data_IF_141889799094
#
_entry.id   IF_141889799094
#
_cell.length_a   1.000
_cell.length_b   1.000
_cell.length_c   1.000
_cell.angle_alpha   90.00
_cell.angle_beta   90.00
_cell.angle_gamma   90.00
#
_symmetry.space_group_name_H-M   'P 1'
#
loop_
_entity.id
_entity.type
_entity.pdbx_description
1 polymer ?
#
# COMPACT_ATOMS: atom_id res chain seq x y z
N UNK A 1 -12.46 -4.13 11.07
CA UNK A 1 -11.96 -3.82 12.27
C UNK A 1 -10.69 -2.71 12.14
N UNK A 2 -10.10 -3.25 11.07
CA UNK A 2 -8.75 -2.19 11.15
C UNK A 2 -8.76 -0.61 10.26
N UNK A 3 -9.61 -0.86 9.32
CA UNK A 3 -10.44 0.59 8.31
C UNK A 3 -10.72 1.68 9.44
N UNK A 4 -11.66 0.92 10.28
CA UNK A 4 -12.20 1.95 11.19
C UNK A 4 -11.07 2.28 12.62
N UNK A 5 -10.12 1.39 12.74
CA UNK A 5 -9.48 2.03 14.36
C UNK A 5 -8.60 3.03 13.46
N UNK A 6 -7.87 3.00 12.31
CA UNK A 6 -7.18 3.77 11.66
C UNK A 6 -8.05 5.12 10.72
N UNK A 7 -8.70 5.33 10.52
CA UNK A 7 -10.29 6.60 10.43
C UNK A 7 -9.93 6.93 11.54
N UNK A 8 -10.49 6.33 12.69
CA UNK A 8 -10.57 6.98 13.90
C UNK A 8 -9.42 8.21 14.49
N UNK A 9 -8.66 7.22 14.51
CA UNK A 9 -7.29 7.55 14.68
C UNK A 9 -6.76 8.98 14.09
N UNK A 10 -6.98 8.79 12.79
CA UNK A 10 -6.74 9.68 11.75
C UNK A 10 -7.22 10.94 11.89
N UNK A 11 -8.94 10.99 12.17
CA UNK A 11 -10.14 11.86 12.62
C UNK A 11 -9.29 12.59 13.97
N UNK A 12 -9.21 12.05 14.63
CA UNK A 12 -8.91 12.31 15.91
C UNK A 12 -7.26 13.42 16.35
N UNK A 13 -6.38 13.07 14.83
CA UNK A 13 -5.07 13.80 14.90
C UNK A 13 -5.01 14.82 13.77
N UNK A 14 -5.97 14.69 12.97
CA UNK A 14 -5.71 15.26 11.51
C UNK A 14 -7.13 15.61 11.15
N UNK A 15 -7.50 17.29 11.95
CA UNK A 15 -8.95 17.67 11.65
C UNK A 15 -8.98 18.36 10.68
N UNK A 16 -7.96 18.81 9.50
CA UNK A 16 -8.22 19.29 8.60
C UNK A 16 -8.07 18.44 7.18
N UNK A 17 -8.53 17.30 7.46
CA UNK A 17 -8.28 16.18 6.50
C UNK A 17 -9.58 15.52 6.46
N UNK A 18 -10.66 15.31 5.71
CA UNK A 18 -11.70 14.81 5.21
C UNK A 18 -11.30 13.46 4.98
N UNK A 19 -11.97 12.27 5.79
CA UNK A 19 -11.58 11.09 6.24
C UNK A 19 -12.67 10.24 5.51
N UNK A 20 -12.09 9.76 4.37
CA UNK A 20 -13.72 9.11 3.51
C UNK A 20 -12.84 7.49 4.27
N UNK A 21 -14.02 6.59 4.33
CA UNK A 21 -13.79 5.18 4.67
C UNK A 21 -14.58 4.08 3.99
N UNK A 22 -14.08 3.03 3.25
CA UNK A 22 -14.82 2.21 2.17
C UNK A 22 -15.90 1.46 3.53
N UNK A 23 -17.07 1.47 3.21
CA UNK A 23 -18.33 1.07 3.94
C UNK A 23 -19.27 1.75 4.51
N UNK A 24 -18.62 3.08 4.60
CA UNK A 24 -19.26 4.33 5.04
C UNK A 24 -20.73 5.18 4.06
N UNK A 25 -20.16 4.82 3.05
CA UNK A 25 -20.82 5.22 1.98
C UNK A 25 -20.77 4.45 0.52
N UNK A 26 -21.16 4.52 -0.21
CA UNK A 26 -21.50 3.60 -1.26
C UNK A 26 -20.58 3.66 -2.28
N UNK A 27 -19.55 3.23 -3.20
CA UNK A 27 -18.15 3.33 -3.50
C UNK A 27 -18.32 4.42 -4.63
N UNK A 28 -18.84 4.68 -5.19
CA UNK A 28 -19.12 5.45 -6.51
C UNK A 28 -19.06 6.71 -5.38
N UNK A 29 -19.84 6.88 -3.92
CA UNK A 29 -19.72 8.09 -3.54
C UNK A 29 -18.63 8.81 -3.02
N UNK A 30 -18.15 7.34 -2.42
CA UNK A 30 -16.64 7.78 -1.97
C UNK A 30 -15.76 8.06 -2.85
N UNK A 31 -15.30 7.61 -3.86
CA UNK A 31 -14.58 8.20 -5.34
C UNK A 31 -14.80 9.45 -6.05
N UNK A 32 -15.93 9.87 -5.78
CA UNK A 32 -16.59 11.42 -5.95
C UNK A 32 -16.00 12.43 -5.34
N UNK A 33 -16.73 11.43 -3.49
CA UNK A 33 -15.61 12.78 -2.99
C UNK A 33 -14.37 13.38 -2.62
N UNK A 34 -14.03 11.84 -2.88
CA UNK A 34 -12.06 11.63 -3.12
C UNK A 34 -11.38 12.55 -4.27
N UNK A 35 -12.52 12.50 -5.57
CA UNK A 35 -11.75 13.32 -6.82
C UNK A 35 -12.04 15.03 -5.96
N UNK A 36 -13.60 15.55 -5.61
CA UNK A 36 -13.45 16.68 -5.03
C UNK A 36 -12.71 16.94 -4.28
N UNK A 37 -13.06 16.68 -3.01
CA UNK A 37 -11.45 17.15 -2.10
C UNK A 37 -10.32 16.57 -1.95
N UNK A 38 -9.16 17.31 -2.40
CA UNK A 38 -7.70 17.14 -2.69
C UNK A 38 -7.20 16.80 -1.36
N UNK A 39 -7.77 17.64 -0.39
CA UNK A 39 -7.37 17.11 1.03
C UNK A 39 -7.87 15.86 1.64
N UNK A 40 -8.58 15.01 1.07
CA UNK A 40 -9.16 13.73 1.30
C UNK A 40 -8.23 12.77 1.38
N UNK A 41 -8.82 12.40 2.56
CA UNK A 41 -7.87 10.62 2.69
C UNK A 41 -8.88 9.59 2.78
N UNK A 42 -8.68 8.71 1.22
CA UNK A 42 -9.78 7.86 1.46
C UNK A 42 -9.10 6.35 2.32
N UNK A 43 -9.74 5.20 2.88
CA UNK A 43 -9.31 4.29 3.60
C UNK A 43 -9.87 3.27 2.92
N UNK A 44 -9.40 2.19 2.55
CA UNK A 44 -9.96 1.01 1.56
C UNK A 44 -8.86 -0.14 1.91
N UNK A 45 -9.84 -1.41 1.60
CA UNK A 45 -9.06 -2.65 1.92
C UNK A 45 -8.07 -2.73 0.46
N UNK A 46 -7.98 -4.10 0.01
CA UNK A 46 -7.07 -4.16 -0.78
C UNK A 46 -8.10 -4.43 -2.75
N UNK A 47 -9.41 -4.80 -2.09
CA UNK A 47 -10.19 -4.85 -3.22
C UNK A 47 -10.94 -3.42 -3.70
N UNK A 48 -10.92 -2.44 -2.54
CA UNK A 48 -10.82 -1.47 -3.07
C UNK A 48 -9.71 -0.35 -4.13
N UNK A 49 -9.02 -0.79 -4.34
CA UNK A 49 -7.86 -0.33 -5.05
C UNK A 49 -8.80 -0.31 -6.21
N UNK A 50 -9.48 -2.12 -6.73
CA UNK A 50 -9.45 -2.14 -7.86
C UNK A 50 -10.78 -0.81 -8.63
N UNK A 51 -10.48 -0.28 -9.84
CA UNK A 51 -11.12 0.94 -10.41
C UNK A 51 -11.09 2.12 -9.58
N UNK A 52 -10.21 2.03 -8.62
CA UNK A 52 -10.03 3.60 -8.56
C UNK A 52 -9.00 4.26 -9.46
N UNK A 53 -9.79 4.93 -10.38
CA UNK A 53 -9.51 5.62 -11.12
C UNK A 53 -8.67 6.87 -10.85
N UNK A 54 -7.22 8.04 -10.58
CA UNK A 54 -7.63 9.18 -10.52
C UNK A 54 -6.38 9.66 -11.18
N UNK A 55 -6.75 10.81 -11.61
CA UNK A 55 -5.75 10.97 -12.93
C UNK A 55 -5.35 12.43 -12.25
N UNK A 56 -4.16 12.31 -12.78
CA UNK A 56 -2.99 13.33 -12.06
C UNK A 56 -3.06 13.99 -10.68
N UNK A 57 -2.80 15.15 -10.57
CA UNK A 57 -2.38 15.63 -8.84
C UNK A 57 -3.64 15.28 -7.97
N UNK A 58 -4.76 14.36 -8.10
CA UNK A 58 -5.87 14.04 -7.50
C UNK A 58 -5.71 13.07 -6.46
N UNK A 59 -4.10 12.12 -6.74
CA UNK A 59 -3.62 11.38 -6.14
C UNK A 59 -2.32 11.20 -5.71
N UNK A 60 -1.47 12.33 -4.16
CA UNK A 60 -0.63 12.98 -4.39
C UNK A 60 0.48 11.47 -3.02
N UNK A 61 -0.28 10.87 -2.40
CA UNK A 61 0.17 10.06 -1.74
C UNK A 61 -0.44 8.93 -1.68
N UNK A 62 0.01 6.98 -1.75
CA UNK A 62 -0.27 5.79 -1.77
C UNK A 62 0.64 5.45 -0.21
N UNK A 63 -0.88 4.77 0.68
CA UNK A 63 0.06 4.18 2.02
C UNK A 63 -0.63 2.96 1.76
N UNK A 64 0.35 1.73 1.47
CA UNK A 64 0.17 0.16 1.98
C UNK A 64 0.63 0.01 3.35
N UNK A 65 -0.30 -0.75 3.86
CA UNK A 65 -0.07 -0.61 5.66
C UNK A 65 0.59 -2.27 5.40
N UNK A 66 0.48 -3.17 4.72
CA UNK A 66 1.30 -4.59 4.39
C UNK A 66 1.21 -4.80 2.83
N UNK A 67 2.14 -5.45 2.88
CA UNK A 67 2.34 -6.49 1.42
C UNK A 67 1.05 -7.36 1.47
N UNK A 68 0.19 -7.25 0.36
CA UNK A 68 -0.75 -8.15 -0.09
C UNK A 68 -0.41 -9.42 -0.39
N UNK A 69 -0.38 -10.04 0.49
CA UNK A 69 0.00 -11.61 0.64
C UNK A 69 -1.43 -12.27 0.80
N UNK A 70 -1.95 -13.51 0.11
CA UNK A 70 -2.83 -13.90 0.27
C UNK A 70 -3.46 -14.45 1.24
N UNK A 71 -4.63 -14.48 2.07
CA UNK A 71 -4.68 -15.02 3.56
C UNK A 71 -4.16 -16.67 3.28
N UNK A 72 -4.10 -17.66 3.76
CA UNK A 72 -2.84 -18.81 4.51
C UNK A 72 -4.58 -19.42 4.11
N UNK A 73 -5.41 -19.42 5.02
CA UNK A 73 -6.61 -20.15 4.53
C UNK A 73 -7.18 -19.92 3.29
N UNK A 74 -6.93 -19.48 1.90
CA UNK A 74 -7.22 -18.89 1.22
C UNK A 74 -7.31 -20.61 0.71
N UNK A 75 -8.55 -21.16 -0.01
CA UNK A 75 -8.48 -22.52 -0.78
C UNK A 75 -7.46 -22.73 -1.73
N UNK A 76 -7.41 -21.25 -2.76
CA UNK A 76 -6.41 -21.96 -3.83
C UNK A 76 -5.05 -22.05 -2.93
N UNK A 77 -5.12 -21.32 -2.24
CA UNK A 77 -3.42 -21.09 -1.37
C UNK A 77 -3.14 -22.34 -1.15
N UNK A 78 -4.08 -22.99 -0.26
CA UNK A 78 -3.72 -23.97 0.29
C UNK A 78 -3.70 -25.37 -0.70
N UNK A 79 -4.11 -25.43 -1.88
CA UNK A 79 -4.39 -26.12 -2.85
C UNK A 79 -2.49 -26.26 -3.92
N UNK A 80 -2.42 -24.59 -3.51
CA UNK A 80 -0.48 -24.18 -3.95
C UNK A 80 -0.20 -25.20 -3.16
N UNK A 81 0.47 -24.89 -2.32
CA UNK A 81 0.89 -25.15 -1.12
C UNK A 81 0.85 -27.14 -0.78
N UNK A 82 -0.39 -27.30 -1.55
CA UNK A 82 -0.50 -28.98 -1.64
C UNK A 82 -0.03 -29.53 -2.57
N UNK A 83 0.01 -29.11 -3.75
CA UNK A 83 1.07 -29.09 -4.78
C UNK A 83 2.51 -28.90 -5.17
N UNK A 84 2.82 -27.37 -4.54
CA UNK A 84 4.08 -27.20 -5.17
C UNK A 84 5.03 -26.98 -3.22
N UNK A 85 4.27 -27.34 -2.25
CA UNK A 85 5.04 -27.64 -0.79
C UNK A 85 6.15 -26.68 -0.50
N UNK A 86 7.19 -26.53 -0.27
CA UNK A 86 7.71 -25.28 0.32
C UNK A 86 8.50 -24.43 -0.68
N UNK A 87 7.74 -24.89 -1.88
CA UNK A 87 8.19 -23.96 -3.38
C UNK A 87 7.14 -22.81 -3.44
N UNK A 88 5.83 -22.92 -2.94
CA UNK A 88 4.39 -22.60 -3.34
C UNK A 88 4.93 -20.63 -2.91
N UNK A 89 5.45 -20.87 -1.56
CA UNK A 89 5.63 -19.07 -1.83
C UNK A 89 6.75 -18.49 -2.22
N UNK A 90 7.83 -19.14 -2.86
CA UNK A 90 8.79 -18.02 -3.72
C UNK A 90 8.22 -18.14 -4.94
N UNK A 91 8.15 -19.31 -5.83
CA UNK A 91 7.21 -19.30 -7.44
C UNK A 91 6.29 -19.29 -7.58
N UNK A 92 5.04 -18.89 -6.11
CA UNK A 92 4.06 -18.18 -6.96
C UNK A 92 3.19 -17.22 -5.93
N UNK A 93 3.02 -17.11 -4.63
CA UNK A 93 2.82 -16.06 -3.41
C UNK A 93 3.32 -14.93 -3.35
N UNK A 94 5.29 -15.58 -3.29
CA UNK A 94 5.67 -14.05 -3.46
C UNK A 94 5.69 -13.28 -4.65
N UNK A 95 5.74 -13.68 -6.06
CA UNK A 95 5.30 -13.20 -7.09
C UNK A 95 4.64 -12.51 -7.02
N UNK A 96 3.09 -12.78 -7.22
CA UNK A 96 1.69 -12.60 -6.76
C UNK A 96 1.71 -11.17 -6.08
N UNK A 97 2.32 -11.33 -4.67
CA UNK A 97 1.89 -10.12 -3.87
C UNK A 97 3.26 -8.90 -4.35
N UNK A 98 4.21 -8.90 -5.14
CA UNK A 98 5.06 -8.44 -5.66
C UNK A 98 4.36 -7.81 -6.71
N UNK A 99 3.83 -8.48 -7.29
CA UNK A 99 2.51 -7.98 -9.11
C UNK A 99 1.63 -7.03 -8.25
N UNK A 100 0.80 -7.42 -7.02
CA UNK A 100 -0.30 -6.43 -6.74
C UNK A 100 0.47 -5.31 -6.05
N UNK A 101 1.41 -5.01 -5.42
CA UNK A 101 2.31 -4.02 -5.08
C UNK A 101 2.72 -3.23 -6.33
N UNK A 102 3.09 -3.54 -6.73
CA UNK A 102 3.23 -2.61 -8.12
C UNK A 102 2.03 -2.03 -8.57
N UNK A 103 1.19 -3.24 -8.86
CA UNK A 103 -0.39 -2.30 -9.61
C UNK A 103 -0.44 -1.02 -8.28
N UNK A 104 -0.40 -0.90 -6.71
CA UNK A 104 -0.90 -0.62 -6.19
C UNK A 104 0.16 0.76 -5.88
N UNK A 105 1.10 0.97 -5.94
CA UNK A 105 1.85 1.74 -6.86
C UNK A 105 1.95 2.09 -7.46
N UNK A 106 1.46 1.89 -8.35
CA UNK A 106 1.33 2.38 -10.17
C UNK A 106 0.26 2.94 -10.91
N UNK A 107 -0.93 3.40 -9.15
CA UNK A 107 -2.02 3.67 -9.36
C UNK A 107 -1.39 5.06 -8.78
N UNK A 108 -0.71 5.67 -8.57
CA UNK A 108 -0.11 7.17 -8.22
C UNK A 108 0.84 7.68 -9.21
N UNK A 109 1.65 6.56 -10.07
CA UNK A 109 2.36 6.82 -10.95
C UNK A 109 2.37 6.05 -12.32
N UNK A 110 1.35 6.97 -13.14
CA UNK A 110 0.81 6.27 -14.17
C UNK A 110 1.75 6.97 -15.66
N UNK A 111 2.47 8.18 -15.19
CA UNK A 111 3.01 8.83 -16.76
C UNK A 111 4.45 9.31 -15.83
N UNK A 112 5.54 9.67 -17.16
CA UNK A 112 6.63 10.14 -16.60
C UNK A 112 6.76 11.67 -15.92
N UNK A 113 5.21 12.18 -15.77
CA UNK A 113 4.78 13.48 -15.37
C UNK A 113 4.72 13.73 -13.92
N UNK A 114 4.00 12.07 -13.82
CA UNK A 114 3.48 12.47 -12.54
C UNK A 114 4.54 12.09 -10.89
N UNK A 115 3.84 12.74 -9.96
CA UNK A 115 4.67 12.96 -8.96
C UNK A 115 3.97 12.61 -7.86
N UNK A 116 4.79 12.29 -6.85
CA UNK A 116 3.84 11.42 -5.55
C UNK A 116 4.69 10.51 -4.34
N UNK A 117 4.16 10.40 -3.45
CA UNK A 117 4.93 9.57 -2.62
C UNK A 117 4.26 7.90 -2.24
N UNK A 118 4.97 7.37 -2.61
CA UNK A 118 4.23 5.31 -1.90
C UNK A 118 5.06 5.31 -0.38
N UNK A 119 4.12 5.32 0.38
CA UNK A 119 4.72 4.52 1.73
C UNK A 119 4.46 2.91 2.32
N UNK A 120 5.15 2.15 2.14
CA UNK A 120 4.87 0.95 2.15
C UNK A 120 5.22 1.01 4.19
N UNK A 121 4.50 0.35 5.10
CA UNK A 121 4.74 0.74 6.35
C UNK A 121 4.84 -1.31 7.26
N UNK A 122 5.09 -1.76 6.16
CA UNK A 122 5.44 -2.98 6.64
C UNK A 122 6.75 -3.73 6.79
N UNK A 123 6.75 -4.02 7.95
CA UNK A 123 8.10 -3.99 9.15
C UNK A 123 9.10 -4.94 8.11
N UNK A 124 7.88 -6.16 7.46
CA UNK A 124 8.85 -7.62 6.71
C UNK A 124 9.52 -6.94 5.74
N UNK A 125 9.44 -5.72 4.53
CA UNK A 125 10.07 -4.92 3.93
C UNK A 125 11.57 -5.07 4.18
N UNK A 126 12.19 -4.78 5.25
CA UNK A 126 13.12 -4.74 6.29
C UNK A 126 13.86 -5.83 6.97
N UNK A 127 13.24 -6.87 7.06
CA UNK A 127 13.44 -7.56 7.98
C UNK A 127 13.77 -8.95 6.81
N UNK A 128 13.14 -9.02 5.85
CA UNK A 128 13.34 -10.03 4.50
C UNK A 128 13.65 -9.51 3.38
N UNK A 129 14.86 -9.35 3.22
CA UNK A 129 15.91 -9.27 2.34
C UNK A 129 15.64 -9.73 0.73
N UNK A 130 15.29 -11.45 1.57
CA UNK A 130 15.43 -12.05 0.28
C UNK A 130 14.25 -11.96 -0.71
N UNK A 131 13.15 -11.12 0.03
CA UNK A 131 12.05 -11.34 -0.81
C UNK A 131 12.38 -10.05 -1.82
N UNK A 132 13.10 -9.08 -1.63
CA UNK A 132 13.97 -7.79 -3.02
C UNK A 132 12.58 -7.30 -3.49
N UNK A 133 11.59 -7.18 -2.32
CA UNK A 133 10.34 -5.76 -2.27
C UNK A 133 10.66 -4.38 -3.35
N UNK A 134 11.50 -4.07 -2.92
CA UNK A 134 11.98 -2.32 -3.89
C UNK A 134 12.40 -3.13 -5.53
N UNK A 135 12.33 -3.94 -5.65
CA UNK A 135 13.03 -4.50 -7.01
C UNK A 135 11.64 -4.60 -8.04
N UNK A 136 10.73 -4.75 -6.83
CA UNK A 136 9.40 -5.27 -7.68
C UNK A 136 8.85 -3.84 -7.60
N UNK A 137 9.10 -2.59 -7.61
CA UNK A 137 8.17 -1.32 -7.48
C UNK A 137 8.49 -0.46 -8.65
N UNK A 138 7.95 0.20 -9.23
CA UNK A 138 8.77 1.34 -10.04
C UNK A 138 9.74 1.78 -9.46
N UNK A 139 10.30 1.96 -11.21
CA UNK A 139 11.91 2.94 -10.51
C UNK A 139 11.74 3.96 -10.11
N UNK A 140 12.09 4.35 -8.35
CA UNK A 140 11.56 5.79 -8.20
C UNK A 140 12.99 5.50 -6.79
N UNK A 141 13.15 7.09 -6.52
CA UNK A 141 13.98 6.90 -5.24
C UNK A 141 13.16 6.51 -4.19
N UNK A 142 13.79 5.74 -3.65
CA UNK A 142 13.18 5.04 -1.80
C UNK A 142 13.58 5.87 -0.95
N UNK A 143 13.48 6.02 0.56
CA UNK A 143 13.90 6.06 1.80
C UNK A 143 13.80 5.00 2.45
N UNK A 144 14.16 4.75 3.17
CA UNK A 144 14.66 3.62 4.49
C UNK A 144 14.12 4.82 5.42
N UNK A 145 12.72 4.58 6.32
CA UNK A 145 12.43 5.25 7.71
C UNK A 145 12.36 4.13 8.67
N UNK A 146 13.22 4.52 9.84
CA UNK A 146 12.63 3.75 10.99
C UNK A 146 12.56 4.68 12.22
N UNK A 147 10.55 4.10 12.26
CA UNK A 147 9.90 5.05 13.59
C UNK A 147 10.24 4.43 14.72
N UNK A 148 11.54 5.05 15.46
CA UNK A 148 11.28 4.77 16.65
C UNK A 148 9.87 4.74 17.53
N UNK A 149 9.84 3.92 18.68
CA UNK A 149 8.59 4.24 19.31
C UNK A 149 8.89 5.55 20.41
N UNK A 150 9.89 5.86 20.42
CA UNK A 150 10.33 6.73 21.02
C UNK A 150 10.66 8.27 20.38
N UNK A 151 9.40 8.88 19.68
CA UNK A 151 9.43 10.42 19.41
C UNK A 151 10.72 10.79 18.53
N UNK A 152 11.62 10.29 17.66
CA UNK A 152 12.54 10.77 17.28
C UNK A 152 12.37 10.13 15.64
N UNK A 153 11.94 10.22 14.71
CA UNK A 153 12.35 9.73 13.00
C UNK A 153 13.52 10.45 12.74
N UNK A 154 14.82 8.96 13.07
CA UNK A 154 16.26 9.05 12.36
C UNK A 154 16.32 8.74 11.32
N UNK A 155 16.33 9.83 10.17
CA UNK A 155 16.44 9.91 8.90
C UNK A 155 17.71 8.77 8.39
N UNK A 156 17.58 7.42 8.09
CA UNK A 156 18.36 7.15 7.66
C UNK A 156 18.81 7.28 6.27
N UNK A 157 20.11 7.49 6.02
CA UNK A 157 20.89 8.08 4.53
C UNK A 157 20.24 6.86 3.53
N UNK A 158 19.85 7.48 1.99
CA UNK A 158 19.48 6.66 0.63
C UNK A 158 20.35 5.71 0.88
N UNK A 159 20.28 4.17 0.57
CA UNK A 159 21.13 3.27 0.20
C UNK A 159 20.93 3.61 -1.28
N UNK A 160 22.44 3.44 -1.86
CA UNK A 160 22.71 3.97 -2.94
C UNK A 160 22.16 2.66 -3.91
N UNK A 161 22.21 3.04 -5.34
CA UNK A 161 21.69 2.11 -6.49
C UNK A 161 22.70 1.29 -6.32
N UNK A 162 21.65 -0.26 -6.52
CA UNK A 162 22.47 -1.50 -6.77
C UNK A 162 22.16 -1.90 -8.35
#
# INVERSE_FOLDING_TARGET
RLLGKAARALRRKERHYTVLVQGELPRSELLRLFREDRTSVLIGSASFREGVDIPGDGLTQVIIDRIPFPHPGDPLVQARNALEGSAAFSKTILPEAKMLLKQAAGRLIRSRTDRGRVAIIDGRVLQRRDWNIPAALPQVKYRRLVVSSNRAAKSVAPAGPV
#
